data_IF_475820031465
#
_entry.id   IF_475820031465
#
_cell.length_a   1.000
_cell.length_b   1.000
_cell.length_c   1.000
_cell.angle_alpha   90.00
_cell.angle_beta   90.00
_cell.angle_gamma   90.00
#
_symmetry.space_group_name_H-M   'P 1'
#
loop_
_entity.id
_entity.type
_entity.pdbx_description
1 polymer ?
#
# COMPACT_ATOMS: atom_id res chain seq x y z
N UNK A 1 -16.05 -43.80 -4.43
CA UNK A 1 -15.29 -42.87 -3.89
C UNK A 1 -13.91 -42.10 -4.08
N UNK A 2 -13.78 -41.11 -5.12
CA UNK A 2 -13.00 -40.53 -5.53
C UNK A 2 -12.30 -39.66 -5.01
N UNK A 3 -11.54 -39.46 -3.81
CA UNK A 3 -10.47 -38.30 -2.99
C UNK A 3 -10.56 -37.40 -4.29
N UNK A 4 -10.97 -36.45 -4.32
CA UNK A 4 -10.24 -34.97 -5.50
C UNK A 4 -9.11 -34.26 -4.79
N UNK A 5 -7.92 -34.10 -5.29
CA UNK A 5 -6.87 -33.86 -4.57
C UNK A 5 -7.00 -32.05 -4.80
N UNK A 6 -6.11 -31.65 -3.29
CA UNK A 6 -6.89 -30.09 -3.29
C UNK A 6 -5.60 -29.57 -3.90
N UNK A 7 -6.07 -29.33 -4.71
CA UNK A 7 -5.12 -28.07 -5.98
C UNK A 7 -4.74 -27.06 -5.11
N UNK A 8 -3.50 -27.29 -4.55
CA UNK A 8 -2.84 -26.09 -3.83
C UNK A 8 -2.71 -25.05 -4.94
N UNK A 9 -3.49 -23.89 -4.73
CA UNK A 9 -3.79 -22.38 -5.73
C UNK A 9 -2.25 -21.99 -5.83
N UNK A 10 -1.75 -21.87 -6.85
CA UNK A 10 -0.45 -21.41 -7.24
C UNK A 10 -0.65 -19.37 -6.38
N UNK A 11 -0.27 -19.21 -5.55
CA UNK A 11 -0.10 -17.98 -5.28
C UNK A 11 0.52 -17.09 -6.44
N UNK A 12 -0.56 -16.38 -6.51
CA UNK A 12 0.04 -15.48 -8.05
C UNK A 12 0.91 -14.38 -7.43
N UNK A 13 2.06 -14.39 -7.63
CA UNK A 13 2.95 -13.40 -7.41
C UNK A 13 2.48 -12.33 -7.78
N UNK A 14 1.98 -10.96 -6.59
CA UNK A 14 1.90 -10.14 -6.71
C UNK A 14 2.53 -8.99 -8.33
N UNK A 15 1.93 -8.63 -9.30
CA UNK A 15 2.71 -8.08 -10.38
C UNK A 15 3.07 -6.56 -9.78
N UNK A 16 2.96 -6.17 -8.69
CA UNK A 16 4.26 -5.08 -8.37
C UNK A 16 5.58 -5.75 -7.80
N UNK A 17 5.48 -7.06 -7.74
CA UNK A 17 6.83 -7.40 -7.60
C UNK A 17 8.13 -7.64 -8.78
N UNK A 18 9.31 -7.00 -8.90
CA UNK A 18 10.20 -6.34 -10.02
C UNK A 18 10.54 -7.91 -10.03
N UNK A 19 11.12 -8.58 -10.88
CA UNK A 19 11.47 -9.77 -11.64
C UNK A 19 12.87 -9.62 -10.71
N UNK A 20 13.21 -11.07 -10.24
CA UNK A 20 14.22 -11.27 -9.71
C UNK A 20 14.69 -12.47 -9.28
N UNK A 21 16.29 -13.08 -9.56
CA UNK A 21 16.56 -14.17 -9.25
C UNK A 21 16.26 -15.26 -7.76
N UNK A 22 16.51 -16.16 -7.87
CA UNK A 22 16.77 -16.74 -6.42
C UNK A 22 17.23 -16.03 -5.73
N UNK A 23 17.22 -15.77 -4.05
CA UNK A 23 18.30 -15.64 -3.31
C UNK A 23 19.31 -16.89 -3.35
N UNK A 24 20.76 -15.85 -3.07
CA UNK A 24 21.95 -17.02 -2.79
C UNK A 24 21.78 -17.41 -1.47
N UNK A 25 22.24 -18.69 -1.36
CA UNK A 25 22.37 -19.00 -0.11
C UNK A 25 23.37 -18.74 1.01
N UNK A 26 24.70 -18.20 0.67
CA UNK A 26 25.31 -17.25 0.95
C UNK A 26 25.02 -15.84 1.66
N UNK A 27 24.17 -15.15 0.72
CA UNK A 27 23.32 -13.93 1.13
C UNK A 27 22.46 -14.41 2.29
N UNK A 28 22.18 -15.64 2.30
CA UNK A 28 21.16 -15.32 3.41
C UNK A 28 21.44 -16.19 5.00
N UNK A 29 22.57 -16.94 4.36
CA UNK A 29 23.79 -17.28 5.58
C UNK A 29 24.74 -16.00 6.11
N UNK A 30 24.87 -15.30 5.35
CA UNK A 30 25.44 -14.01 6.01
C UNK A 30 24.83 -13.04 6.66
N UNK A 31 23.06 -12.97 6.22
CA UNK A 31 21.98 -12.04 7.07
C UNK A 31 21.71 -12.70 8.36
N UNK A 32 21.75 -13.95 8.59
CA UNK A 32 21.28 -14.68 9.49
C UNK A 32 22.06 -14.71 11.05
N UNK A 33 23.45 -14.81 10.28
CA UNK A 33 25.01 -14.21 10.89
C UNK A 33 25.14 -12.87 11.82
N UNK A 34 24.26 -12.05 10.30
CA UNK A 34 24.40 -10.82 10.82
C UNK A 34 23.14 -10.37 12.36
N UNK A 35 22.27 -11.24 11.94
CA UNK A 35 21.35 -10.74 12.85
C UNK A 35 21.92 -11.86 14.11
N UNK A 36 22.07 -12.38 13.99
CA UNK A 36 22.58 -14.20 15.29
C UNK A 36 22.98 -13.05 16.01
N UNK A 37 24.32 -12.03 15.80
CA UNK A 37 25.54 -11.03 16.62
C UNK A 37 24.92 -9.94 16.99
N UNK A 38 23.91 -9.52 16.94
CA UNK A 38 22.98 -8.49 16.86
C UNK A 38 22.29 -8.39 18.28
N UNK A 39 22.65 -7.73 19.11
CA UNK A 39 21.37 -7.34 20.09
C UNK A 39 20.21 -6.00 20.34
N UNK A 40 20.15 -5.61 19.60
CA UNK A 40 19.95 -4.57 19.05
C UNK A 40 19.57 -4.10 17.46
N UNK A 41 18.94 -4.29 16.52
CA UNK A 41 18.22 -3.98 15.31
C UNK A 41 17.59 -2.87 15.11
N UNK A 42 17.79 -2.21 13.96
CA UNK A 42 17.10 -0.84 13.45
C UNK A 42 17.02 -1.30 12.42
N UNK A 43 15.41 -1.24 11.31
CA UNK A 43 14.95 -2.01 10.66
C UNK A 43 14.56 -0.83 9.57
N UNK A 44 14.68 -0.73 8.32
CA UNK A 44 14.78 0.56 7.67
C UNK A 44 14.14 0.10 6.39
N UNK A 45 12.54 0.36 6.35
CA UNK A 45 11.62 -0.38 5.15
C UNK A 45 11.10 0.82 4.30
N UNK A 46 10.74 0.47 3.24
CA UNK A 46 10.06 1.23 2.23
C UNK A 46 9.02 0.74 1.12
N UNK A 47 8.67 0.95 0.56
CA UNK A 47 7.34 0.14 -0.52
C UNK A 47 7.37 -1.12 -1.08
N UNK A 48 9.06 -1.27 -1.27
CA UNK A 48 9.20 -2.58 -2.18
C UNK A 48 8.79 -3.53 -0.46
N UNK A 49 9.07 -3.47 0.49
CA UNK A 49 8.21 -4.77 1.57
C UNK A 49 6.42 -4.51 1.56
N UNK A 50 5.64 -3.82 0.64
CA UNK A 50 4.53 -3.75 0.55
C UNK A 50 4.11 -4.60 -1.36
N UNK A 51 4.79 -4.76 -1.91
CA UNK A 51 4.70 -4.81 -3.14
C UNK A 51 4.11 -6.20 -3.14
N UNK A 52 4.12 -7.62 -2.47
CA UNK A 52 3.95 -8.57 -1.81
C UNK A 52 2.55 -8.31 -1.47
N UNK A 53 2.07 -7.17 -0.94
CA UNK A 53 1.01 -6.99 -0.51
C UNK A 53 -0.44 -6.07 -1.46
N UNK A 54 -0.03 -6.37 -2.63
CA UNK A 54 -1.02 -6.05 -4.06
C UNK A 54 -0.68 -4.10 -3.99
N UNK A 55 0.34 -3.47 -3.07
CA UNK A 55 0.75 -2.32 -3.45
C UNK A 55 1.87 -1.61 -4.12
N UNK A 56 2.22 -0.84 -5.29
CA UNK A 56 3.42 -0.93 -6.24
C UNK A 56 3.88 -0.02 -5.43
N UNK A 57 5.75 -0.27 -5.75
CA UNK A 57 6.53 0.86 -5.30
C UNK A 57 6.57 1.80 -6.20
N UNK A 58 7.12 2.71 -5.75
CA UNK A 58 7.58 3.76 -6.82
C UNK A 58 8.63 3.92 -8.18
N UNK A 59 9.37 3.24 -7.78
CA UNK A 59 10.60 2.94 -8.86
C UNK A 59 10.99 1.81 -9.54
N UNK A 60 10.76 0.58 -9.09
CA UNK A 60 10.88 -0.59 -9.75
C UNK A 60 10.95 -1.11 -10.96
N UNK A 61 11.89 -1.48 -11.42
CA UNK A 61 11.86 -1.72 -13.14
C UNK A 61 10.79 -2.39 -13.63
N UNK A 62 10.22 -1.86 -14.83
CA UNK A 62 8.76 -2.25 -14.99
C UNK A 62 7.60 -2.80 -14.37
N UNK A 63 7.40 -2.29 -13.45
CA UNK A 63 6.57 -2.45 -12.62
C UNK A 63 6.11 -1.94 -11.43
N UNK A 64 7.33 -0.79 -11.21
CA UNK A 64 6.86 0.49 -10.50
C UNK A 64 6.35 1.79 -10.95
N UNK A 65 5.33 2.30 -9.92
CA UNK A 65 4.73 3.38 -10.45
C UNK A 65 5.10 4.25 -11.48
N UNK A 66 6.45 5.07 -11.60
CA UNK A 66 6.98 5.78 -12.23
C UNK A 66 7.73 5.11 -13.66
N UNK A 67 7.69 3.75 -13.68
CA UNK A 67 8.00 3.25 -14.60
C UNK A 67 6.46 2.99 -15.65
N UNK A 68 5.32 2.53 -14.92
CA UNK A 68 4.29 1.98 -15.50
C UNK A 68 3.32 3.52 -15.62
N UNK A 69 3.11 4.87 -14.97
CA UNK A 69 2.33 5.39 -15.08
C UNK A 69 2.93 6.82 -15.21
N UNK A 70 2.32 8.07 -15.95
CA UNK A 70 2.89 9.73 -16.32
C UNK A 70 2.69 10.29 -14.62
N UNK A 71 3.05 9.41 -13.82
CA UNK A 71 2.45 10.25 -12.60
C UNK A 71 3.44 10.87 -11.76
N UNK A 72 3.22 12.19 -11.65
CA UNK A 72 4.16 13.33 -10.68
C UNK A 72 3.45 12.98 -8.92
N UNK A 73 4.24 13.31 -8.04
CA UNK A 73 3.66 13.44 -6.82
C UNK A 73 3.32 15.26 -6.42
N UNK A 74 2.34 14.97 -6.05
CA UNK A 74 1.50 16.50 -5.48
C UNK A 74 2.56 16.68 -4.40
N UNK A 75 3.05 18.23 -4.81
CA UNK A 75 3.73 18.89 -4.38
C UNK A 75 2.94 19.40 -2.98
N UNK A 76 3.73 19.53 -1.94
CA UNK A 76 2.88 20.39 -0.69
C UNK A 76 2.62 21.36 -0.78
N UNK A 77 3.26 22.24 -2.03
CA UNK A 77 2.83 23.72 -2.24
C UNK A 77 1.68 23.99 -2.79
N UNK A 78 1.53 22.87 -3.89
CA UNK A 78 0.49 22.93 -5.18
C UNK A 78 -0.89 22.74 -3.73
N UNK A 79 -0.44 22.23 -3.13
CA UNK A 79 -1.66 21.39 -2.68
C UNK A 79 -2.07 22.28 -1.23
N UNK A 80 -1.42 23.09 -0.32
CA UNK A 80 -1.83 24.31 -0.02
C UNK A 80 -2.24 25.36 -0.62
N UNK A 81 -2.27 25.50 -2.08
CA UNK A 81 -2.35 27.04 -2.22
C UNK A 81 -3.97 26.85 -3.95
N UNK A 82 -3.99 25.72 -3.87
CA UNK A 82 -4.90 24.89 -5.32
C UNK A 82 -5.73 24.40 -4.91
N UNK A 83 -6.81 25.06 -4.17
CA UNK A 83 -8.26 23.85 -4.37
C UNK A 83 -8.78 22.91 -5.91
N UNK A 84 -8.01 23.09 -6.68
CA UNK A 84 -8.06 22.52 -8.15
C UNK A 84 -6.94 21.12 -7.84
N UNK A 85 -6.23 20.79 -6.57
CA UNK A 85 -5.22 19.84 -6.37
C UNK A 85 -6.51 18.92 -5.41
N UNK A 86 -6.96 19.76 -4.39
CA UNK A 86 -7.90 18.92 -3.44
C UNK A 86 -8.68 17.80 -4.03
N UNK A 87 -8.22 16.73 -4.40
CA UNK A 87 -9.11 15.89 -5.01
C UNK A 87 -8.47 14.24 -4.05
N UNK A 88 -9.36 14.33 -3.06
CA UNK A 88 -8.63 13.16 -2.33
C UNK A 88 -9.12 11.63 -3.06
N UNK A 89 -8.57 11.26 -3.36
CA UNK A 89 -8.77 9.71 -4.18
C UNK A 89 -9.61 9.22 -3.57
N UNK A 90 -10.52 8.04 -3.81
CA UNK A 90 -10.87 6.92 -2.88
C UNK A 90 -10.33 6.16 -2.50
N UNK A 91 -9.94 5.28 -1.07
CA UNK A 91 -9.56 4.74 -0.09
C UNK A 91 -10.26 3.69 -0.85
N UNK A 92 -9.09 2.15 -1.34
CA UNK A 92 -9.24 0.69 -1.57
C UNK A 92 -8.57 -0.05 -0.28
N UNK A 93 -9.63 -1.18 0.15
CA UNK A 93 -8.95 -1.76 1.34
C UNK A 93 -8.30 -2.70 0.95
N UNK A 94 -6.73 -3.00 1.07
CA UNK A 94 -6.02 -4.05 0.49
C UNK A 94 -6.28 -5.10 1.26
N UNK A 95 -6.77 -6.51 0.31
CA UNK A 95 -7.14 -7.44 0.94
C UNK A 95 -6.43 -8.41 1.03
N UNK A 96 -5.21 -8.18 0.63
CA UNK A 96 -4.20 -9.20 1.16
C UNK A 96 -3.70 -9.58 2.48
N UNK A 97 -3.23 -10.39 3.50
CA UNK A 97 -2.79 -10.46 4.15
C UNK A 97 -1.48 -10.25 4.22
N UNK A 98 -0.57 -10.51 3.48
CA UNK A 98 1.21 -10.45 3.02
C UNK A 98 1.71 -9.61 4.04
N UNK A 99 1.48 -8.60 4.42
CA UNK A 99 1.52 -7.81 5.88
C UNK A 99 1.74 -8.56 7.16
N UNK A 100 1.13 -9.88 7.21
CA UNK A 100 1.51 -10.48 8.50
C UNK A 100 2.54 -11.04 7.99
N UNK A 101 3.41 -11.30 6.89
CA UNK A 101 5.04 -11.83 7.05
C UNK A 101 5.97 -10.46 7.60
N UNK A 102 5.10 -9.43 7.51
CA UNK A 102 6.17 -7.74 8.62
C UNK A 102 6.54 -8.67 9.51
N UNK A 103 5.15 -8.88 10.84
CA UNK A 103 5.08 -9.33 12.55
C UNK A 103 6.33 -10.16 12.50
N UNK A 104 6.70 -10.78 11.50
CA UNK A 104 7.89 -11.96 11.70
C UNK A 104 9.29 -11.31 12.18
N UNK A 105 9.46 -10.28 11.54
CA UNK A 105 10.83 -9.76 11.98
C UNK A 105 10.65 -8.98 13.11
N UNK A 106 9.63 -8.71 14.07
CA UNK A 106 9.79 -7.84 15.31
C UNK A 106 9.32 -8.71 16.61
N UNK A 107 8.56 -10.17 16.11
CA UNK A 107 7.74 -10.68 17.24
C UNK A 107 8.61 -12.09 17.42
N UNK A 108 9.48 -12.68 16.45
CA UNK A 108 10.42 -13.78 16.59
C UNK A 108 11.73 -14.00 17.02
N UNK A 109 12.14 -12.67 17.42
CA UNK A 109 13.66 -12.66 17.62
C UNK A 109 13.29 -12.07 18.98
N UNK A 110 13.68 -12.67 20.43
CA UNK A 110 13.87 -11.68 21.59
C UNK A 110 14.74 -10.52 21.35
N UNK A 111 14.36 -9.96 20.90
CA UNK A 111 15.39 -8.69 20.53
C UNK A 111 14.67 -7.36 20.41
N UNK A 112 15.68 -6.85 20.90
CA UNK A 112 14.92 -4.96 20.83
C UNK A 112 15.45 -4.50 19.40
N UNK A 113 13.77 -4.61 18.08
CA UNK A 113 13.89 -4.36 16.86
C UNK A 113 12.98 -2.86 17.06
N UNK A 114 13.70 -2.00 16.84
CA UNK A 114 12.85 -0.92 16.27
C UNK A 114 12.67 -0.82 14.61
N UNK A 115 11.78 -0.65 14.07
CA UNK A 115 11.00 -0.13 12.74
C UNK A 115 10.94 0.93 11.96
N UNK A 116 11.82 1.57 11.13
CA UNK A 116 11.62 3.08 10.73
C UNK A 116 10.97 2.60 9.44
N UNK A 117 9.89 2.63 8.75
CA UNK A 117 9.29 2.77 7.79
C UNK A 117 9.08 4.12 7.18
N UNK A 118 9.36 4.49 5.55
CA UNK A 118 9.07 5.43 5.05
C UNK A 118 7.36 5.32 4.13
N UNK A 119 6.56 3.99 4.21
CA UNK A 119 5.64 3.76 4.24
C UNK A 119 4.34 4.33 4.64
N UNK A 120 3.20 5.01 4.10
CA UNK A 120 2.13 5.86 5.39
C UNK A 120 0.87 4.83 5.03
N UNK A 121 1.16 3.41 4.55
CA UNK A 121 0.16 2.30 4.18
C UNK A 121 -0.23 1.99 5.73
N UNK A 122 0.74 2.08 6.67
CA UNK A 122 -0.05 1.51 8.45
C UNK A 122 0.42 0.31 8.25
N UNK A 123 0.75 -0.53 7.39
CA UNK A 123 0.59 -2.56 7.21
C UNK A 123 1.66 -2.63 8.67
N UNK A 124 2.93 -2.31 8.49
CA UNK A 124 3.28 -2.94 9.82
C UNK A 124 2.48 -2.43 11.14
N UNK A 125 1.99 -1.73 11.70
CA UNK A 125 0.90 -1.06 12.68
C UNK A 125 0.41 -2.43 12.47
N UNK A 126 -0.75 -2.33 11.37
CA UNK A 126 -1.50 -3.45 10.99
C UNK A 126 -1.16 -4.62 11.27
N UNK A 127 0.01 -5.46 11.18
CA UNK A 127 0.70 -6.30 11.40
C UNK A 127 1.03 -6.78 13.01
N UNK A 128 0.93 -5.55 13.80
CA UNK A 128 1.29 -5.69 14.74
C UNK A 128 2.76 -5.99 15.41
N UNK A 129 3.70 -4.96 14.75
CA UNK A 129 4.55 -4.49 14.80
C UNK A 129 4.52 -3.13 16.21
N UNK A 130 4.94 -3.40 17.07
CA UNK A 130 4.93 -2.14 18.35
C UNK A 130 5.88 -1.00 18.53
N UNK A 131 7.17 -1.26 18.07
CA UNK A 131 8.09 -0.14 18.08
C UNK A 131 8.23 0.39 16.45
N UNK A 132 7.50 0.91 15.74
CA UNK A 132 7.21 1.63 14.58
C UNK A 132 7.31 3.11 14.53
N UNK A 133 8.32 3.56 13.71
CA UNK A 133 8.46 4.98 13.32
C UNK A 133 8.31 4.98 11.79
N UNK A 134 6.60 6.29 11.62
CA UNK A 134 6.07 6.12 10.56
C UNK A 134 6.88 7.70 10.00
N UNK A 135 8.10 7.30 9.30
CA UNK A 135 9.10 8.78 8.87
C UNK A 135 7.76 9.55 7.84
N UNK A 136 7.35 9.13 7.08
CA UNK A 136 6.18 10.06 6.45
C UNK A 136 5.04 10.28 6.96
N UNK A 137 4.53 9.68 8.03
CA UNK A 137 3.13 9.87 8.73
C UNK A 137 2.50 8.52 8.29
N UNK A 138 0.87 9.25 7.94
CA UNK A 138 0.16 8.02 7.96
C UNK A 138 -0.90 8.24 7.04
N UNK A 139 -1.47 7.94 5.69
CA UNK A 139 -2.43 7.85 4.98
C UNK A 139 -4.04 7.20 5.60
N UNK A 140 -3.42 7.07 6.81
CA UNK A 140 -4.73 6.49 7.75
C UNK A 140 -5.42 7.79 8.96
N UNK A 141 -4.55 8.92 8.49
CA UNK A 141 -5.38 10.10 9.50
C UNK A 141 -5.50 11.42 8.17
N UNK A 142 -5.98 12.24 8.66
CA UNK A 142 -6.52 13.61 8.30
C UNK A 142 -6.36 14.55 8.80
N UNK A 143 -5.67 15.47 8.68
CA UNK A 143 -5.64 16.60 9.35
C UNK A 143 -6.01 18.29 8.89
N UNK A 144 -6.28 18.69 9.88
CA UNK A 144 -6.91 19.95 9.76
C UNK A 144 -5.59 21.07 9.08
N UNK A 145 -5.40 21.51 7.95
CA UNK A 145 -4.28 22.40 7.65
C UNK A 145 -4.44 23.95 7.75
N UNK A 146 -5.26 24.47 8.14
CA UNK A 146 -5.80 26.07 8.34
C UNK A 146 -4.83 26.40 9.56
N UNK A 147 -4.06 27.43 9.14
CA UNK A 147 -3.48 28.06 10.60
C UNK A 147 -4.34 28.31 11.71
N UNK A 148 -3.41 27.57 12.83
CA UNK A 148 -4.28 27.73 13.94
C UNK A 148 -5.93 26.86 13.90
N UNK A 149 -6.04 25.92 13.45
CA UNK A 149 -6.26 24.69 13.85
C UNK A 149 -6.28 23.78 14.78
N UNK A 150 -7.01 23.65 16.16
CA UNK A 150 -6.91 23.00 16.79
C UNK A 150 -7.58 21.58 16.87
N UNK A 151 -8.29 21.63 15.76
CA UNK A 151 -9.23 20.13 15.34
C UNK A 151 -8.48 19.11 15.66
N UNK A 152 -8.41 18.05 16.91
CA UNK A 152 -7.77 16.58 16.38
C UNK A 152 -8.02 16.19 14.81
N UNK A 153 -6.48 15.29 14.25
CA UNK A 153 -7.05 14.39 13.22
C UNK A 153 -8.26 13.51 13.39
N UNK A 154 -8.78 13.05 12.28
CA UNK A 154 -9.66 12.27 12.12
C UNK A 154 -9.37 10.89 11.17
N UNK A 155 -9.31 10.04 11.22
CA UNK A 155 -9.72 8.77 10.97
C UNK A 155 -10.32 9.14 9.31
N UNK A 156 -9.14 8.41 8.37
CA UNK A 156 -9.28 8.24 7.02
C UNK A 156 -10.84 7.62 6.16
N UNK A 157 -11.00 6.41 7.24
CA UNK A 157 -12.43 5.92 6.58
C UNK A 157 -13.59 6.76 7.37
N UNK A 158 -13.66 7.52 8.33
CA UNK A 158 -14.68 8.65 8.46
C UNK A 158 -14.18 9.95 7.71
N UNK A 159 -13.15 10.34 7.58
CA UNK A 159 -13.61 11.66 6.17
C UNK A 159 -13.61 10.65 5.08
N UNK A 160 -13.33 9.57 4.55
CA UNK A 160 -14.24 8.91 3.31
C UNK A 160 -15.83 8.95 3.22
N UNK A 161 -16.06 8.84 4.33
CA UNK A 161 -17.66 8.11 4.80
C UNK A 161 -18.32 10.11 4.81
N UNK A 162 -17.77 11.28 5.51
CA UNK A 162 -18.19 12.58 4.78
C UNK A 162 -17.95 12.42 3.26
N UNK A 163 -17.13 12.40 2.70
CA UNK A 163 -17.13 12.71 1.32
C UNK A 163 -17.70 12.35 0.28
N UNK A 164 -18.55 10.77 0.76
CA UNK A 164 -18.56 10.31 0.04
C UNK A 164 -20.73 10.30 0.37
N UNK A 165 -21.21 11.09 1.50
CA UNK A 165 -22.34 11.67 1.65
C UNK A 165 -22.42 13.43 1.02
N UNK A 166 -21.52 13.76 1.29
CA UNK A 166 -21.46 14.88 0.25
C UNK A 166 -21.22 14.71 -1.17
N UNK A 167 -20.74 13.57 -1.78
CA UNK A 167 -20.81 13.54 -3.21
C UNK A 167 -21.41 12.26 -3.82
N UNK A 168 -23.23 12.25 -3.54
CA UNK A 168 -23.23 10.65 -3.45
C UNK A 168 -23.36 10.20 -5.12
N UNK A 169 -23.30 11.12 -6.05
CA UNK A 169 -22.80 10.99 -7.54
C UNK A 169 -21.64 10.09 -8.06
N UNK A 170 -20.26 10.93 -6.85
CA UNK A 170 -19.09 10.01 -6.85
C UNK A 170 -19.13 8.63 -6.36
N UNK A 171 -19.77 8.34 -5.42
CA UNK A 171 -20.18 7.12 -4.82
C UNK A 171 -20.77 6.02 -5.58
N UNK A 172 -21.93 6.52 -6.51
CA UNK A 172 -21.90 5.68 -7.42
C UNK A 172 -21.14 5.43 -8.43
N UNK A 173 -20.53 6.36 -8.86
CA UNK A 173 -19.36 5.77 -9.67
C UNK A 173 -18.25 5.41 -9.15
N UNK A 174 -17.73 5.20 -8.10
CA UNK A 174 -16.81 4.60 -7.63
C UNK A 174 -17.32 2.97 -7.22
N UNK A 175 -18.28 2.39 -6.79
CA UNK A 175 -19.23 1.74 -6.86
C UNK A 175 -19.27 1.40 -8.38
N UNK A 176 -19.98 1.33 -9.37
CA UNK A 176 -19.74 0.95 -10.70
C UNK A 176 -18.26 0.63 -11.18
N UNK A 177 -17.60 1.61 -10.92
CA UNK A 177 -16.09 1.23 -11.59
C UNK A 177 -15.56 0.10 -10.34
N UNK A 178 -15.91 -0.25 -9.35
CA UNK A 178 -14.88 -1.05 -8.76
C UNK A 178 -15.99 -1.82 -8.56
N UNK A 179 -17.19 -2.58 -9.25
CA UNK A 179 -17.93 -3.76 -10.15
C UNK A 179 -17.66 -4.00 -10.99
N UNK A 180 -17.28 -2.96 -11.76
CA UNK A 180 -16.71 -3.28 -13.25
C UNK A 180 -15.28 -4.02 -13.67
N UNK A 181 -14.54 -3.74 -12.42
CA UNK A 181 -13.24 -4.63 -12.11
C UNK A 181 -13.70 -5.88 -11.59
N UNK A 182 -14.46 -6.46 -10.77
CA UNK A 182 -15.02 -7.70 -10.63
C UNK A 182 -15.96 -8.74 -12.01
N UNK A 183 -16.07 -8.00 -12.41
CA UNK A 183 -16.50 -8.72 -13.55
C UNK A 183 -15.94 -9.07 -14.91
N UNK A 184 -14.71 -8.15 -14.72
CA UNK A 184 -13.55 -8.05 -15.96
C UNK A 184 -12.53 -8.91 -15.98
N UNK A 185 -12.50 -9.84 -14.03
CA UNK A 185 -11.84 -11.16 -13.79
C UNK A 185 -11.92 -12.20 -14.82
N UNK A 186 -13.13 -12.08 -15.90
CA UNK A 186 -13.42 -13.78 -16.95
C UNK A 186 -12.89 -13.04 -18.10
N UNK A 187 -12.15 -11.89 -18.40
CA UNK A 187 -11.51 -11.67 -20.16
C UNK A 187 -9.77 -11.21 -19.81
N UNK A 188 -8.94 -11.35 -20.72
CA UNK A 188 -7.68 -11.38 -20.05
C UNK A 188 -7.33 -10.06 -20.86
N UNK A 189 -6.42 -9.13 -20.37
CA UNK A 189 -5.21 -8.69 -20.60
C UNK A 189 -5.31 -7.30 -20.59
N UNK A 190 -6.24 -6.74 -19.68
CA UNK A 190 -5.75 -5.07 -19.67
C UNK A 190 -5.89 -4.92 -18.20
N UNK A 191 -4.96 -4.35 -17.26
CA UNK A 191 -4.53 -4.85 -16.45
C UNK A 191 -5.00 -4.83 -14.92
N UNK A 192 -5.88 -3.36 -14.34
CA UNK A 192 -6.44 -3.04 -12.74
C UNK A 192 -5.17 -2.71 -12.33
N UNK A 193 -3.83 -3.09 -12.54
CA UNK A 193 -2.88 -3.37 -11.78
C UNK A 193 -1.99 -1.63 -11.90
N UNK A 194 -2.59 -0.91 -12.95
CA UNK A 194 -2.56 0.08 -13.17
C UNK A 194 -2.79 1.33 -12.72
N UNK A 195 -3.37 1.28 -11.42
CA UNK A 195 -4.71 1.84 -10.66
C UNK A 195 -4.81 2.19 -9.45
N UNK A 196 -3.43 1.27 -8.38
CA UNK A 196 -2.94 1.59 -7.12
C UNK A 196 -1.97 2.52 -6.97
N UNK A 197 -1.99 3.03 -6.53
CA UNK A 197 -0.49 3.92 -5.90
C UNK A 197 0.28 3.43 -4.62
N UNK A 198 1.45 4.08 -4.30
CA UNK A 198 1.97 2.95 -3.39
C UNK A 198 1.60 3.60 -2.03
N UNK A 199 0.80 4.60 -1.64
CA UNK A 199 0.06 4.91 -0.01
C UNK A 199 -1.28 3.89 -0.16
N UNK A 200 -1.75 3.38 -1.08
CA UNK A 200 -2.67 2.49 -0.49
C UNK A 200 -3.92 3.00 -1.53
N UNK A 201 -3.91 4.32 -2.16
CA UNK A 201 -5.24 4.67 -2.75
C UNK A 201 -5.10 4.37 -4.00
N UNK A 202 -6.87 4.76 -4.33
CA UNK A 202 -6.66 4.25 -5.80
C UNK A 202 -5.99 5.69 -6.86
N UNK A 203 -6.07 5.50 -8.23
CA UNK A 203 -6.04 6.83 -9.06
C UNK A 203 -7.68 6.95 -9.72
N UNK A 204 -8.36 8.02 -9.28
CA UNK A 204 -9.34 8.24 -9.66
C UNK A 204 -9.31 8.31 -11.74
N UNK A 205 -9.14 7.83 -12.48
CA UNK A 205 -9.64 7.57 -13.93
C UNK A 205 -10.39 8.49 -14.07
N UNK A 206 -10.37 9.54 -15.08
CA UNK A 206 -11.39 10.46 -15.51
C UNK A 206 -12.04 9.93 -16.34
N UNK A 207 -13.89 9.52 -15.57
CA UNK A 207 -14.49 8.98 -16.35
C UNK A 207 -14.57 10.20 -17.56
N UNK A 208 -14.68 9.69 -18.58
CA UNK A 208 -14.76 10.57 -19.88
C UNK A 208 -16.73 10.35 -19.58
N UNK A 209 -17.08 11.46 -18.98
CA UNK A 209 -18.48 11.93 -19.08
C UNK A 209 -18.63 12.47 -20.79
N UNK A 210 -19.14 11.64 -21.29
CA UNK A 210 -19.68 11.64 -22.96
C UNK A 210 -20.87 12.72 -22.91
#
# INVERSE_FOLDING_TARGET
MQHGACRRSRRLLSSYVPAHGKPRTLELQLLQELLAKSKKVVVLTGAGISTESGIPDYRSEGVGLYARANHRPIQHMDFMTSAAVDTMPPKESVHDKSWLRLVGLTTTMHRDVTLVTQNVDRLHTKAGSRDVIELHGSSEEVRCMQPGCAAPPIDRDTFQSILSKLNPIYQDLVFQYINIQHENEVDNNHTNEDRMRPDADMFLSPVRLC
#
